data_IF_462911666141
#
_entry.id   IF_462911666141
#
_cell.length_a   1.000
_cell.length_b   1.000
_cell.length_c   1.000
_cell.angle_alpha   90.00
_cell.angle_beta   90.00
_cell.angle_gamma   90.00
#
_symmetry.space_group_name_H-M   'P 1'
#
loop_
_entity.id
_entity.type
_entity.pdbx_description
1 polymer ?
#
# COMPACT_ATOMS: atom_id res chain seq x y z
N UNK A 1 -20.44 -1.58 -4.84
CA UNK A 1 -18.86 -0.63 -4.96
C UNK A 1 -18.37 -1.33 -6.18
N UNK A 2 -17.70 -0.57 -6.82
CA UNK A 2 -16.78 -1.39 -7.87
C UNK A 2 -15.27 -1.72 -6.93
N UNK A 3 -14.02 -2.65 -7.22
CA UNK A 3 -12.94 -2.55 -6.77
C UNK A 3 -12.45 -1.23 -6.96
N UNK A 4 -12.40 -0.62 -8.54
CA UNK A 4 -11.89 0.51 -8.24
C UNK A 4 -11.86 1.25 -7.40
N UNK A 5 -13.16 1.45 -6.87
CA UNK A 5 -13.39 2.45 -6.24
C UNK A 5 -13.26 2.12 -4.77
N UNK A 6 -13.36 0.86 -4.47
CA UNK A 6 -12.73 0.67 -2.97
C UNK A 6 -11.08 0.81 -2.51
N UNK A 7 -10.59 0.61 -3.97
CA UNK A 7 -9.24 0.81 -3.67
C UNK A 7 -8.86 1.74 -3.61
N UNK A 8 -9.67 3.26 -4.62
CA UNK A 8 -9.28 4.19 -4.19
C UNK A 8 -9.42 4.80 -2.66
N UNK A 9 -10.81 4.63 -2.16
CA UNK A 9 -10.93 5.11 -1.03
C UNK A 9 -9.96 4.36 0.01
N UNK A 10 -9.20 2.96 0.11
CA UNK A 10 -8.92 2.76 0.90
C UNK A 10 -7.43 2.90 0.75
N UNK A 11 -6.58 3.56 -0.52
CA UNK A 11 -5.51 4.41 -1.10
C UNK A 11 -6.10 5.93 -0.02
N UNK A 12 -7.06 6.33 -0.56
CA UNK A 12 -6.71 8.22 -0.13
C UNK A 12 -6.90 7.53 1.84
N UNK A 13 -7.82 6.73 2.45
CA UNK A 13 -7.56 6.35 3.83
C UNK A 13 -6.18 6.24 4.53
N UNK A 14 -5.59 5.07 3.70
CA UNK A 14 -4.14 4.77 4.62
C UNK A 14 -3.47 6.14 4.03
N UNK A 15 -3.26 7.01 3.10
CA UNK A 15 -3.10 7.72 2.63
C UNK A 15 -2.64 9.25 3.83
N UNK A 16 -4.32 9.50 3.99
CA UNK A 16 -4.62 10.72 5.01
C UNK A 16 -3.66 10.53 6.36
N UNK A 17 -4.34 9.18 7.04
CA UNK A 17 -3.72 8.42 8.25
C UNK A 17 -2.24 9.04 8.28
N UNK A 18 -1.53 8.31 7.13
CA UNK A 18 0.10 8.38 6.86
C UNK A 18 0.49 9.85 7.56
N UNK A 19 -0.42 10.71 6.48
CA UNK A 19 0.44 12.38 6.94
C UNK A 19 -0.20 13.27 8.52
N UNK A 20 -1.42 12.24 8.94
CA UNK A 20 -1.36 12.35 10.15
C UNK A 20 -0.81 12.12 11.23
N UNK A 21 -0.05 10.74 11.01
CA UNK A 21 0.74 10.40 12.08
C UNK A 21 2.40 10.92 11.41
N UNK A 22 2.61 11.49 10.38
CA UNK A 22 3.72 12.47 10.09
C UNK A 22 3.48 13.56 10.89
N UNK A 23 2.45 14.32 10.69
CA UNK A 23 2.46 15.65 11.79
C UNK A 23 2.16 15.70 12.87
N UNK A 24 1.81 14.33 13.51
CA UNK A 24 2.09 14.06 14.68
C UNK A 24 3.57 13.69 15.28
N UNK A 25 3.94 13.57 14.49
CA UNK A 25 5.81 12.80 15.14
C UNK A 25 5.55 11.52 14.92
N UNK A 26 4.61 10.72 14.94
CA UNK A 26 4.26 9.28 15.39
C UNK A 26 4.83 8.39 14.06
N UNK A 27 5.93 8.39 13.48
CA UNK A 27 6.73 7.64 12.56
C UNK A 27 6.75 6.26 12.59
N UNK A 28 5.89 5.61 13.63
CA UNK A 28 5.91 4.18 13.53
C UNK A 28 4.67 3.84 12.46
N UNK A 29 3.68 4.37 13.15
CA UNK A 29 2.02 4.62 12.83
C UNK A 29 2.58 5.09 10.97
N UNK A 30 3.19 6.51 11.39
CA UNK A 30 3.46 6.87 9.43
C UNK A 30 3.92 5.56 8.55
N UNK A 31 4.91 4.63 9.27
CA UNK A 31 5.38 3.97 8.25
C UNK A 31 5.07 2.92 7.89
N UNK A 32 4.02 2.72 8.65
CA UNK A 32 3.04 1.58 9.13
C UNK A 32 1.68 1.47 7.73
N UNK A 33 1.35 2.82 8.13
CA UNK A 33 0.02 3.05 6.78
C UNK A 33 0.96 3.67 5.59
N UNK A 34 1.96 4.54 5.36
CA UNK A 34 2.50 4.51 3.98
C UNK A 34 2.93 2.71 3.40
N UNK A 35 3.17 1.81 4.34
CA UNK A 35 3.62 0.84 3.51
C UNK A 35 2.27 0.04 3.19
N UNK A 36 1.29 0.22 3.83
CA UNK A 36 0.05 -0.75 3.74
C UNK A 36 -0.36 0.38 2.40
N UNK A 37 -0.37 1.46 2.31
CA UNK A 37 -0.63 2.09 1.06
C UNK A 37 -0.24 1.84 -0.16
N UNK A 38 1.28 1.71 -0.17
CA UNK A 38 2.01 1.48 -1.16
C UNK A 38 1.69 -0.31 -1.38
N UNK A 39 1.14 -1.19 -0.98
CA UNK A 39 0.83 -2.70 -0.60
C UNK A 39 -0.54 -2.45 -1.52
N UNK A 40 -1.33 -2.09 -1.24
CA UNK A 40 -2.66 -1.70 -1.69
C UNK A 40 -2.62 -0.94 -3.66
N UNK A 41 -1.95 0.26 -3.68
CA UNK A 41 -1.49 0.97 -4.99
C UNK A 41 -0.94 -0.46 -5.78
N UNK A 42 -0.37 -0.59 -5.34
CA UNK A 42 0.98 -1.68 -6.00
C UNK A 42 0.16 -3.03 -6.24
N UNK A 43 -0.60 -3.01 -5.62
CA UNK A 43 -1.24 -4.52 -6.12
C UNK A 43 -2.74 -4.24 -7.04
N UNK A 44 -3.15 -3.00 -6.75
CA UNK A 44 -4.31 -2.28 -8.14
C UNK A 44 -3.23 -2.17 -9.07
N UNK A 45 -2.05 -1.42 -9.49
CA UNK A 45 -1.62 -1.19 -10.84
C UNK A 45 -1.02 -2.56 -11.21
N UNK A 46 -0.75 -3.54 -10.72
CA UNK A 46 -0.46 -4.93 -10.92
C UNK A 46 -1.34 -5.97 -11.74
N UNK A 47 -2.78 -5.58 -11.46
CA UNK A 47 -3.73 -5.90 -12.03
C UNK A 47 -4.28 -5.08 -13.17
N UNK A 48 -4.41 -4.22 -12.78
CA UNK A 48 -5.02 -3.11 -14.32
C UNK A 48 -3.61 -3.26 -14.96
N UNK A 49 -2.94 -2.92 -14.97
CA UNK A 49 -1.04 -3.49 -15.98
C UNK A 49 -1.44 -4.61 -16.55
N UNK A 50 -1.67 -5.45 -16.08
CA UNK A 50 -1.82 -7.10 -16.85
C UNK A 50 -3.21 -7.18 -17.40
N UNK A 51 -4.64 -6.02 -17.10
CA UNK A 51 -5.59 -6.45 -18.40
C UNK A 51 -5.17 -5.58 -19.53
N UNK A 52 -4.67 -4.65 -19.55
CA UNK A 52 -4.13 -3.66 -20.54
C UNK A 52 -2.77 -4.71 -20.96
N UNK A 53 -1.84 -5.90 -21.14
CA UNK A 53 -1.14 -6.26 -21.82
C UNK A 53 0.29 -6.18 -21.37
N UNK A 54 0.44 -4.96 -20.04
CA UNK A 54 1.70 -4.64 -19.71
C UNK A 54 1.96 -5.68 -18.93
N UNK A 55 2.63 -6.58 -19.37
CA UNK A 55 2.97 -8.41 -18.75
C UNK A 55 4.07 -7.83 -17.62
N UNK A 56 5.24 -7.13 -18.20
CA UNK A 56 6.57 -7.15 -17.45
C UNK A 56 6.30 -5.73 -16.25
N UNK A 57 5.42 -4.90 -16.00
CA UNK A 57 5.55 -3.84 -15.64
C UNK A 57 4.68 -4.33 -14.81
N UNK A 58 3.78 -5.33 -14.72
CA UNK A 58 2.39 -5.73 -13.79
C UNK A 58 3.24 -7.05 -13.26
N UNK A 59 4.54 -7.64 -13.29
CA UNK A 59 5.15 -8.32 -12.43
C UNK A 59 5.98 -7.36 -11.56
N UNK A 60 6.54 -5.99 -12.36
CA UNK A 60 7.14 -5.55 -11.57
C UNK A 60 6.40 -4.64 -9.98
N UNK A 61 5.32 -4.43 -10.26
CA UNK A 61 3.86 -4.06 -9.65
C UNK A 61 3.98 -4.68 -8.75
N UNK A 62 3.60 -6.28 -8.90
CA UNK A 62 3.49 -7.55 -8.17
C UNK A 62 4.44 -8.01 -7.32
N UNK A 63 5.70 -7.64 -7.85
CA UNK A 63 7.06 -7.55 -7.00
C UNK A 63 6.59 -6.73 -5.60
N UNK A 64 6.43 -5.31 -6.06
CA UNK A 64 6.90 -4.23 -5.05
C UNK A 64 5.63 -4.37 -3.81
N UNK A 65 4.33 -4.92 -4.40
CA UNK A 65 3.16 -4.82 -3.72
C UNK A 65 3.52 -5.83 -2.71
N UNK A 66 4.13 -6.76 -2.98
CA UNK A 66 4.69 -8.25 -1.82
C UNK A 66 5.56 -7.28 -0.75
N UNK A 67 7.03 -7.00 -2.02
CA UNK A 67 7.66 -5.89 -0.60
C UNK A 67 6.68 -5.34 0.61
N UNK A 68 6.10 -4.08 -0.11
CA UNK A 68 5.38 -3.52 0.47
C UNK A 68 4.90 -4.50 2.16
N UNK A 69 3.89 -5.26 1.40
CA UNK A 69 3.14 -5.97 2.44
C UNK A 69 4.17 -7.10 3.32
N UNK A 70 4.94 -7.46 2.98
CA UNK A 70 5.85 -8.00 3.72
C UNK A 70 6.43 -6.96 5.21
N UNK A 71 6.54 -5.36 4.24
CA UNK A 71 6.90 -4.10 5.31
C UNK A 71 6.13 -3.67 6.16
N UNK A 72 4.83 -4.01 5.85
CA UNK A 72 3.63 -3.55 6.69
C UNK A 72 3.68 -4.29 7.80
N UNK A 73 3.60 -5.92 7.55
CA UNK A 73 3.65 -6.92 8.60
C UNK A 73 4.26 -6.71 9.57
N UNK A 74 5.84 -6.60 9.15
CA UNK A 74 7.23 -6.27 9.91
C UNK A 74 6.61 -5.17 10.65
N UNK A 75 6.76 -4.09 10.44
CA UNK A 75 6.34 -2.77 11.28
C UNK A 75 5.47 -2.74 11.97
N UNK A 76 4.12 -3.55 11.64
CA UNK A 76 3.11 -3.79 12.73
C UNK A 76 3.46 -4.73 14.15
N UNK A 77 4.56 -5.67 13.60
CA UNK A 77 5.05 -6.86 14.88
C UNK A 77 5.67 -5.91 15.87
N UNK A 78 6.87 -5.18 15.25
CA UNK A 78 7.36 -4.06 15.89
C UNK A 78 6.95 -2.67 16.53
N UNK A 79 5.47 -2.60 16.81
CA UNK A 79 5.03 -1.82 17.02
C UNK A 79 3.93 -2.56 18.00
N UNK A 80 3.79 -4.15 17.95
CA UNK A 80 2.87 -4.72 18.76
C UNK A 80 4.22 -5.75 20.13
N UNK A 81 4.98 -5.52 19.93
CA UNK A 81 6.06 -6.63 19.99
C UNK A 81 7.41 -5.64 20.63
#
# INVERSE_FOLDING_TARGET
MSSKALTGVLVALTSILAVIFIIRQNFDLAVLFISLMFTITNSFRAKDMARQGYTKEAKWMKGTAIFFGIATLVVLALILF
#
